data_IF_369471647025
#
_entry.id   IF_369471647025
#
_cell.length_a   1.000
_cell.length_b   1.000
_cell.length_c   1.000
_cell.angle_alpha   90.00
_cell.angle_beta   90.00
_cell.angle_gamma   90.00
#
_symmetry.space_group_name_H-M   'P 1'
#
loop_
_entity.id
_entity.type
_entity.pdbx_description
1 polymer ?
#
# COMPACT_ATOMS: atom_id res chain seq x y z
N UNK A 1 22.59 63.97 -34.54
CA UNK A 1 23.89 63.02 -34.31
C UNK A 1 23.09 62.72 -32.73
N UNK A 2 22.48 61.47 -32.76
CA UNK A 2 21.53 60.55 -31.92
C UNK A 2 22.52 59.74 -31.87
N UNK A 3 22.95 59.21 -30.65
CA UNK A 3 23.14 57.82 -30.01
C UNK A 3 22.74 57.57 -29.27
N UNK A 4 21.48 56.55 -30.00
CA UNK A 4 20.72 55.66 -29.24
C UNK A 4 21.75 54.43 -28.49
N UNK A 5 21.54 54.31 -27.23
CA UNK A 5 22.23 53.20 -26.38
C UNK A 5 21.14 52.22 -26.46
N UNK A 6 21.54 51.21 -26.64
CA UNK A 6 20.56 49.91 -26.37
C UNK A 6 20.93 49.26 -25.30
N UNK A 7 20.00 49.45 -23.86
CA UNK A 7 19.88 48.86 -23.18
C UNK A 7 20.00 47.53 -23.09
N UNK A 8 20.38 46.37 -22.90
CA UNK A 8 20.57 44.97 -22.98
C UNK A 8 19.85 44.99 -21.79
N UNK A 9 18.56 44.33 -21.67
CA UNK A 9 18.09 43.77 -20.22
C UNK A 9 18.52 42.04 -19.91
N UNK A 10 19.11 41.90 -19.61
CA UNK A 10 19.41 40.32 -19.48
C UNK A 10 18.62 39.77 -18.12
N UNK A 11 17.02 38.98 -18.66
CA UNK A 11 16.25 38.41 -17.83
C UNK A 11 17.52 37.05 -17.19
N UNK A 12 18.13 36.89 -16.08
CA UNK A 12 18.40 35.51 -15.42
C UNK A 12 17.27 35.14 -14.94
N UNK A 13 16.72 34.32 -15.96
CA UNK A 13 15.79 33.32 -15.28
C UNK A 13 16.17 32.59 -14.25
N UNK A 14 16.36 32.52 -13.09
CA UNK A 14 16.90 31.37 -12.39
C UNK A 14 15.91 30.52 -12.14
N UNK A 15 16.32 29.02 -13.06
CA UNK A 15 15.60 27.92 -13.18
C UNK A 15 15.59 27.33 -11.16
N UNK A 16 14.91 27.63 -10.41
CA UNK A 16 14.38 26.63 -9.30
C UNK A 16 14.42 25.39 -9.88
N UNK A 17 14.81 24.41 -9.89
CA UNK A 17 15.21 23.62 -9.93
C UNK A 17 14.56 22.46 -8.90
N UNK A 18 13.17 22.84 -8.21
CA UNK A 18 13.13 21.99 -7.04
C UNK A 18 13.36 20.27 -6.70
N UNK A 19 14.21 19.89 -5.97
CA UNK A 19 14.71 19.03 -6.01
C UNK A 19 13.38 18.26 -5.31
N UNK A 20 13.19 17.39 -6.13
CA UNK A 20 12.21 16.23 -5.95
C UNK A 20 12.63 15.78 -5.22
N UNK A 21 12.46 15.09 -3.94
CA UNK A 21 13.35 13.88 -2.86
C UNK A 21 11.98 12.82 -3.14
N UNK A 22 12.57 12.09 -4.11
CA UNK A 22 11.59 10.70 -4.26
C UNK A 22 11.57 10.00 -3.19
N UNK A 23 10.98 9.89 -1.92
CA UNK A 23 10.78 8.78 -1.21
C UNK A 23 12.19 7.54 -1.20
N UNK A 24 12.98 7.60 -0.73
CA UNK A 24 13.90 5.95 -1.08
C UNK A 24 12.76 5.28 -0.47
N UNK A 25 11.78 4.01 -1.04
CA UNK A 25 12.30 2.60 -0.69
C UNK A 25 12.96 1.87 -0.61
N UNK A 26 13.58 1.21 0.43
CA UNK A 26 14.37 -0.03 0.71
C UNK A 26 13.87 -1.20 0.81
N UNK A 27 14.03 -2.16 0.12
CA UNK A 27 13.65 -3.50 0.66
C UNK A 27 14.38 -3.90 1.73
N UNK A 28 14.07 -5.01 2.35
CA UNK A 28 14.78 -5.23 3.62
C UNK A 28 14.82 -6.39 3.72
N UNK A 29 14.03 -7.15 2.94
CA UNK A 29 14.31 -8.64 2.79
C UNK A 29 12.74 -9.31 1.92
N UNK A 30 13.24 -10.67 1.90
CA UNK A 30 12.19 -11.84 1.29
C UNK A 30 12.26 -12.75 2.34
N UNK A 31 10.64 -13.35 2.36
CA UNK A 31 10.15 -13.87 2.59
C UNK A 31 9.07 -15.04 2.04
N UNK A 32 9.84 -15.81 1.19
CA UNK A 32 9.06 -16.85 0.43
C UNK A 32 7.81 -15.56 -0.16
N UNK A 33 6.56 -15.65 -0.21
CA UNK A 33 5.49 -14.83 -1.23
C UNK A 33 5.61 -13.39 -0.62
N UNK A 34 6.54 -12.86 0.60
CA UNK A 34 6.20 -11.65 0.88
C UNK A 34 7.43 -10.82 1.18
N UNK A 35 7.30 -9.71 0.54
CA UNK A 35 8.81 -8.91 0.78
C UNK A 35 8.47 -7.54 1.72
N UNK A 36 9.95 -7.23 2.71
CA UNK A 36 9.61 -6.45 3.06
C UNK A 36 10.56 -5.36 3.24
N UNK A 37 9.81 -3.93 3.37
CA UNK A 37 10.23 -2.67 2.71
C UNK A 37 10.68 -2.08 4.28
N UNK A 38 11.24 -0.56 3.75
CA UNK A 38 11.13 0.22 4.85
C UNK A 38 11.37 1.65 3.66
N UNK A 39 10.35 2.95 4.49
CA UNK A 39 10.80 4.48 3.50
C UNK A 39 10.62 5.65 4.77
N UNK A 40 11.04 6.48 4.85
CA UNK A 40 10.75 7.55 5.23
C UNK A 40 10.01 8.21 4.86
N UNK A 41 9.06 9.04 5.24
CA UNK A 41 8.11 10.25 5.09
C UNK A 41 8.46 11.29 5.77
N UNK A 42 7.18 12.62 5.89
CA UNK A 42 7.47 13.98 6.07
C UNK A 42 7.15 13.35 7.73
N UNK A 43 6.73 12.48 8.01
CA UNK A 43 5.82 12.15 9.31
C UNK A 43 6.67 10.61 10.44
N UNK A 44 7.56 10.59 9.42
CA UNK A 44 8.50 9.60 9.68
C UNK A 44 8.76 8.22 9.04
N UNK A 45 9.37 7.20 10.13
CA UNK A 45 9.86 5.68 9.34
C UNK A 45 8.31 5.22 9.30
N UNK A 46 8.12 4.64 7.92
CA UNK A 46 7.74 3.45 7.50
C UNK A 46 7.93 2.46 7.56
N UNK A 47 7.36 1.53 7.87
CA UNK A 47 7.62 -0.05 7.68
C UNK A 47 6.57 -1.35 7.11
N UNK A 48 6.68 -2.19 6.06
CA UNK A 48 5.85 -2.60 5.54
C UNK A 48 6.21 -4.15 5.03
N UNK A 49 5.05 -5.05 5.29
CA UNK A 49 5.76 -6.07 4.19
C UNK A 49 4.44 -5.80 3.18
N UNK A 50 4.85 -6.73 2.25
CA UNK A 50 3.82 -7.03 0.59
C UNK A 50 4.19 -7.88 0.40
N UNK A 51 2.99 -8.35 -0.64
CA UNK A 51 2.56 -10.02 -1.01
C UNK A 51 1.84 -9.38 -2.20
N UNK A 52 2.29 -10.13 -3.69
CA UNK A 52 1.33 -9.28 -4.79
C UNK A 52 0.49 -11.25 -4.71
N UNK A 53 -0.79 -11.19 -5.76
CA UNK A 53 -1.63 -12.09 -5.79
C UNK A 53 -0.92 -12.55 -6.50
N UNK A 54 -0.90 -14.73 -5.97
CA UNK A 54 -0.69 -15.77 -7.03
C UNK A 54 -1.78 -16.22 -7.84
N UNK A 55 -3.16 -15.61 -7.60
CA UNK A 55 -3.53 -15.22 -9.00
C UNK A 55 -4.67 -14.53 -8.74
N UNK A 56 -5.19 -13.80 -9.99
CA UNK A 56 -6.62 -12.69 -10.15
C UNK A 56 -7.00 -13.62 -11.36
N UNK A 57 -8.98 -12.75 -10.92
CA UNK A 57 -9.68 -12.67 -11.74
C UNK A 57 -9.91 -11.19 -11.81
N UNK A 58 -10.67 -11.31 -13.56
CA UNK A 58 -10.11 -11.76 -14.41
C UNK A 58 -9.08 -12.04 -15.73
N UNK A 59 -9.15 -13.03 -15.51
CA UNK A 59 -7.56 -13.43 -15.83
C UNK A 59 -6.78 -12.91 -16.91
N UNK A 60 -7.48 -12.37 -17.92
CA UNK A 60 -7.10 -11.69 -19.29
C UNK A 60 -6.90 -10.17 -18.90
N UNK A 61 -6.95 -9.44 -17.07
CA UNK A 61 -6.66 -8.53 -17.26
C UNK A 61 -5.80 -8.04 -16.36
N UNK A 62 -4.38 -8.46 -16.02
CA UNK A 62 -3.67 -8.74 -15.14
C UNK A 62 -3.79 -7.31 -14.44
N UNK A 63 -3.59 -7.33 -12.98
CA UNK A 63 -3.89 -5.78 -12.19
C UNK A 63 -2.51 -5.88 -11.15
N UNK A 64 -1.93 -4.20 -10.83
CA UNK A 64 -0.87 -3.95 -9.89
C UNK A 64 -1.97 -4.05 -8.69
N UNK A 65 -2.18 -5.38 -8.07
CA UNK A 65 -2.53 -5.47 -6.95
C UNK A 65 -1.51 -5.47 -6.05
N UNK A 66 -1.57 -5.45 -4.54
CA UNK A 66 -0.93 -5.87 -3.62
C UNK A 66 -1.65 -5.95 -2.36
N UNK A 67 -1.23 -6.22 -1.51
CA UNK A 67 -1.95 -7.01 0.09
C UNK A 67 -0.61 -6.63 0.73
N UNK A 68 -0.84 -6.04 1.73
CA UNK A 68 -0.06 -5.11 3.13
C UNK A 68 -0.19 -5.35 4.75
N UNK A 69 1.12 -5.23 4.97
CA UNK A 69 0.53 -5.23 6.70
C UNK A 69 1.87 -3.99 6.78
N UNK A 70 1.64 -2.66 7.52
CA UNK A 70 2.45 -1.52 7.74
C UNK A 70 2.39 -1.08 9.43
N UNK A 71 3.40 -0.77 9.69
CA UNK A 71 4.15 0.10 11.09
C UNK A 71 4.14 1.16 10.65
N UNK A 72 3.45 2.37 11.34
CA UNK A 72 4.14 3.93 10.97
C UNK A 72 4.84 4.40 12.46
N UNK A 73 5.27 4.37 13.40
CA UNK A 73 5.30 4.82 14.39
C UNK A 73 5.09 6.68 14.84
N UNK A 74 5.82 7.11 13.44
CA UNK A 74 5.26 8.62 13.66
C UNK A 74 3.79 8.89 13.68
N UNK A 75 3.00 8.05 13.34
CA UNK A 75 1.32 8.39 13.47
C UNK A 75 0.73 7.44 14.04
N UNK A 76 1.59 6.42 15.00
CA UNK A 76 1.12 5.91 16.27
C UNK A 76 0.44 4.07 15.88
N UNK A 77 0.53 4.05 14.27
CA UNK A 77 0.08 3.22 13.52
C UNK A 77 1.06 1.73 13.83
N UNK A 78 -0.10 1.01 14.27
CA UNK A 78 1.04 -0.61 14.24
C UNK A 78 -0.10 -1.57 13.79
N UNK A 79 -0.33 -2.41 12.55
CA UNK A 79 -1.13 -3.88 12.19
C UNK A 79 -1.71 -3.25 11.32
N UNK A 80 -1.81 -2.42 10.70
CA UNK A 80 -2.52 -1.60 9.69
C UNK A 80 -2.65 -2.61 8.40
N UNK A 81 -3.76 -3.41 8.17
CA UNK A 81 -3.54 -4.23 6.79
C UNK A 81 -4.55 -3.51 5.96
N UNK A 82 -3.57 -3.27 4.52
CA UNK A 82 -3.93 -2.52 3.35
C UNK A 82 -4.19 -3.45 2.28
N UNK A 83 -4.65 -3.25 1.48
CA UNK A 83 -4.93 -3.47 -0.12
C UNK A 83 -5.16 -2.72 -1.81
N UNK A 84 -4.49 -3.08 -2.31
CA UNK A 84 -4.53 -2.11 -3.57
C UNK A 84 -4.56 -3.37 -4.52
N UNK A 85 -5.92 -2.97 -5.69
CA UNK A 85 -6.36 -3.79 -6.75
C UNK A 85 -6.08 -3.01 -8.10
N UNK A 86 -4.86 -1.98 -7.76
CA UNK A 86 -4.42 -1.59 -9.22
C UNK A 86 -5.78 -0.31 -10.00
N UNK A 87 -6.40 -0.46 -9.15
CA UNK A 87 -7.37 0.82 -9.48
C UNK A 87 -8.25 1.18 -8.50
N UNK A 88 -8.96 2.46 -8.46
CA UNK A 88 -10.04 2.87 -7.66
C UNK A 88 -11.02 1.71 -7.18
N UNK A 89 -11.55 1.77 -5.81
CA UNK A 89 -12.44 1.06 -5.45
C UNK A 89 -13.83 1.75 -5.74
N UNK A 90 -15.12 1.22 -5.89
CA UNK A 90 -16.29 1.56 -6.03
C UNK A 90 -16.52 1.76 -3.91
N UNK A 91 -17.21 3.47 -3.82
CA UNK A 91 -17.52 2.85 -2.78
C UNK A 91 -18.68 3.15 -2.19
N UNK A 92 -19.41 2.49 -3.50
CA UNK A 92 -20.49 1.95 -2.87
C UNK A 92 -20.82 0.65 -2.01
N UNK A 93 -19.48 -0.51 -2.85
CA UNK A 93 -19.07 -2.03 -1.94
C UNK A 93 -18.19 -1.87 -0.94
N UNK A 94 -18.33 -2.42 -0.05
CA UNK A 94 -17.05 -3.57 0.48
C UNK A 94 -15.94 -4.00 -0.13
N UNK A 95 -14.94 -4.18 0.46
CA UNK A 95 -13.87 -4.33 0.33
C UNK A 95 -13.79 -6.24 0.82
N UNK A 96 -14.17 -6.94 0.11
CA UNK A 96 -14.39 -8.50 1.33
C UNK A 96 -12.90 -9.00 1.27
N UNK A 97 -12.79 -9.73 2.60
CA UNK A 97 -11.11 -10.43 2.67
C UNK A 97 -12.07 -11.63 3.76
N UNK A 98 -11.53 -12.58 2.48
CA UNK A 98 -11.34 -13.97 3.41
C UNK A 98 -10.24 -14.68 3.54
N UNK A 99 -10.40 -15.24 4.86
CA UNK A 99 -9.29 -16.46 5.01
C UNK A 99 -10.23 -17.78 6.16
N UNK A 100 -9.97 -19.00 4.70
CA UNK A 100 -10.42 -20.12 5.56
C UNK A 100 -12.10 -19.20 5.86
N UNK A 101 -12.41 -19.69 7.21
CA UNK A 101 -13.95 -19.58 7.76
C UNK A 101 -14.04 -17.84 7.76
N UNK A 102 -13.16 -17.54 8.07
CA UNK A 102 -12.88 -16.35 8.57
C UNK A 102 -13.33 -14.63 7.41
N UNK A 103 -14.20 -13.62 7.82
CA UNK A 103 -14.37 -13.38 6.94
C UNK A 103 -14.20 -11.61 7.59
N UNK A 104 -14.02 -10.47 6.70
CA UNK A 104 -13.46 -9.73 6.93
C UNK A 104 -13.67 -8.53 5.95
N UNK A 105 -14.00 -7.26 6.42
CA UNK A 105 -14.77 -5.66 5.09
C UNK A 105 -13.61 -4.45 5.63
N UNK A 106 -13.03 -4.25 4.29
CA UNK A 106 -12.62 -2.95 4.51
C UNK A 106 -13.43 -2.22 3.94
N UNK A 107 -13.43 -1.19 4.53
CA UNK A 107 -14.92 -0.23 4.50
C UNK A 107 -14.04 1.10 4.32
N UNK A 108 -13.13 1.51 4.44
CA UNK A 108 -12.36 3.04 4.05
C UNK A 108 -11.72 2.55 2.74
N UNK A 109 -11.64 3.63 2.11
CA UNK A 109 -11.44 3.46 0.80
C UNK A 109 -11.09 5.00 0.45
N UNK A 110 -9.71 5.04 -0.39
CA UNK A 110 -8.93 6.30 -0.55
C UNK A 110 -7.21 5.83 -1.55
N UNK A 111 -7.77 6.93 -2.26
CA UNK A 111 -6.11 6.36 -3.45
C UNK A 111 -5.93 4.97 -3.57
N UNK A 112 -7.12 4.55 -4.39
CA UNK A 112 -6.54 3.49 -4.88
C UNK A 112 -6.41 1.76 -3.23
N UNK A 113 -6.50 2.80 -2.54
CA UNK A 113 -6.27 1.61 -1.16
C UNK A 113 -7.53 1.30 -0.29
N UNK A 114 -7.59 0.11 0.48
CA UNK A 114 -8.55 0.00 0.79
C UNK A 114 -8.51 -0.86 2.06
N UNK A 115 -8.90 -0.33 3.35
CA UNK A 115 -8.52 -0.71 4.45
C UNK A 115 -9.62 -0.68 5.73
N UNK A 116 -9.43 -0.95 6.87
CA UNK A 116 -10.76 -1.54 7.89
C UNK A 116 -10.33 0.13 8.57
N UNK A 117 -11.36 0.65 9.26
CA UNK A 117 -11.23 1.93 10.00
C UNK A 117 -11.00 1.88 10.94
N UNK A 118 -10.36 2.32 12.24
CA UNK A 118 -9.71 2.85 13.48
C UNK A 118 -10.95 2.03 14.25
N UNK A 119 -11.93 2.06 14.47
CA UNK A 119 -12.39 1.49 14.95
C UNK A 119 -12.76 -0.03 15.32
N UNK A 120 -12.17 -0.73 14.15
CA UNK A 120 -12.45 -1.79 13.80
C UNK A 120 -10.98 -2.49 14.22
N UNK A 121 -9.87 -1.81 14.66
CA UNK A 121 -8.49 -2.31 15.08
C UNK A 121 -8.70 -3.80 15.65
N UNK A 122 -9.37 -4.07 16.62
CA UNK A 122 -9.82 -5.06 17.29
C UNK A 122 -9.53 -6.30 16.22
N UNK A 123 -10.52 -6.00 15.09
CA UNK A 123 -10.58 -7.07 13.82
C UNK A 123 -9.40 -7.40 13.30
N UNK A 124 -8.40 -6.40 12.70
CA UNK A 124 -6.96 -6.22 12.54
C UNK A 124 -6.13 -7.31 13.04
N UNK A 125 -6.10 -6.89 14.73
CA UNK A 125 -5.32 -7.97 15.20
C UNK A 125 -5.96 -9.36 15.36
N UNK A 126 -7.52 -9.54 15.27
CA UNK A 126 -7.93 -10.84 14.91
C UNK A 126 -7.47 -11.51 13.73
N UNK A 127 -7.54 -10.44 12.06
CA UNK A 127 -7.01 -10.98 11.00
C UNK A 127 -5.34 -11.04 11.20
N UNK A 128 -4.57 -10.45 11.45
CA UNK A 128 -2.95 -11.50 11.79
C UNK A 128 -2.94 -12.84 12.52
N UNK A 129 -3.93 -12.88 13.45
CA UNK A 129 -3.74 -13.77 13.90
C UNK A 129 -4.50 -14.86 13.06
N UNK A 130 -5.42 -14.52 12.08
CA UNK A 130 -5.69 -15.52 11.07
C UNK A 130 -4.56 -15.89 10.25
N UNK A 131 -4.14 -14.69 9.73
CA UNK A 131 -3.25 -14.78 8.91
C UNK A 131 -2.01 -15.66 9.36
N UNK A 132 -1.19 -15.52 10.20
CA UNK A 132 -0.53 -16.73 10.56
C UNK A 132 -0.55 -17.89 11.03
N UNK A 133 -1.70 -18.30 10.88
CA UNK A 133 -2.25 -20.06 10.55
C UNK A 133 -2.60 -20.53 9.75
N UNK A 134 -3.15 -19.69 8.50
CA UNK A 134 -3.92 -19.64 7.18
C UNK A 134 -2.74 -19.84 6.03
N UNK A 135 -2.94 -20.61 5.41
CA UNK A 135 -2.24 -20.93 4.04
C UNK A 135 -2.97 -20.01 2.71
N UNK A 136 -3.86 -19.14 2.80
CA UNK A 136 -4.32 -18.04 1.56
C UNK A 136 -5.37 -16.86 1.84
N UNK A 137 -5.42 -15.89 1.22
CA UNK A 137 -6.35 -14.91 1.94
C UNK A 137 -6.99 -14.92 0.02
N UNK A 138 -8.09 -14.49 0.12
CA UNK A 138 -9.02 -14.19 -0.87
C UNK A 138 -9.70 -12.90 -1.18
N UNK A 139 -9.34 -11.75 -1.72
CA UNK A 139 -9.55 -10.06 -1.90
C UNK A 139 -10.35 -9.53 -2.91
N UNK A 140 -11.73 -9.31 -2.94
CA UNK A 140 -12.84 -9.49 -3.69
C UNK A 140 -13.32 -7.70 -3.65
N UNK A 141 -12.71 -6.80 -4.76
CA UNK A 141 -13.31 -5.84 -5.02
C UNK A 141 -14.33 -5.45 -6.10
N UNK A 142 -14.76 -4.14 -6.35
CA UNK A 142 -15.50 -3.55 -7.51
C UNK A 142 -14.99 -2.27 -7.72
N UNK A 143 -14.66 -2.65 -9.30
CA UNK A 143 -14.30 -1.17 -10.21
C UNK A 143 -15.63 -0.35 -9.85
N UNK A 144 -14.92 1.39 -10.35
CA UNK A 144 -15.68 2.27 -9.97
C UNK A 144 -17.09 1.69 -11.31
N UNK A 145 -17.45 1.19 -11.99
CA UNK A 145 -18.03 0.48 -13.27
C UNK A 145 -18.68 -0.58 -12.90
N UNK A 146 -18.55 -0.86 -11.30
CA UNK A 146 -19.35 -2.13 -10.29
C UNK A 146 -18.73 -3.41 -11.50
N UNK A 147 -17.79 -3.72 -11.55
CA UNK A 147 -16.95 -5.19 -12.08
C UNK A 147 -16.00 -5.20 -10.94
N UNK A 148 -16.77 -6.99 -10.69
CA UNK A 148 -16.33 -7.31 -9.66
C UNK A 148 -14.62 -8.37 -9.94
N UNK A 149 -13.95 -8.17 -9.30
CA UNK A 149 -12.26 -8.50 -9.28
C UNK A 149 -12.18 -9.47 -7.90
N UNK A 150 -11.54 -10.82 -8.23
CA UNK A 150 -10.86 -11.54 -7.16
C UNK A 150 -9.57 -11.55 -6.93
N UNK A 151 -8.73 -11.35 -6.02
CA UNK A 151 -7.00 -11.55 -6.17
C UNK A 151 -7.03 -12.53 -4.73
N UNK A 152 -6.04 -13.60 -4.73
CA UNK A 152 -5.50 -14.37 -4.19
C UNK A 152 -4.18 -14.31 -3.52
N UNK A 153 -4.17 -14.61 -2.75
CA UNK A 153 -2.63 -13.77 -1.80
C UNK A 153 -2.57 -15.45 -1.00
N UNK A 154 -0.80 -15.85 -1.50
CA UNK A 154 -0.55 -16.78 -0.46
C UNK A 154 0.04 -15.73 0.79
N UNK A 155 -0.55 -16.84 2.08
CA UNK A 155 0.66 -16.74 3.43
C UNK A 155 1.37 -17.20 3.80
N UNK A 156 2.02 -17.88 2.55
CA UNK A 156 3.40 -18.41 3.19
C UNK A 156 5.04 -17.87 3.13
N UNK A 157 4.87 -17.38 4.28
CA UNK A 157 5.93 -16.51 4.60
C UNK A 157 5.80 -15.52 5.59
N UNK A 158 4.59 -15.02 5.79
CA UNK A 158 3.42 -14.02 6.27
C UNK A 158 4.28 -13.70 7.61
N UNK A 159 4.22 -14.65 8.66
CA UNK A 159 4.94 -14.62 10.00
C UNK A 159 6.42 -13.90 9.86
N UNK A 160 7.11 -14.80 8.89
CA UNK A 160 8.35 -14.17 9.35
C UNK A 160 8.16 -12.71 8.62
N UNK A 161 8.12 -12.19 7.78
CA UNK A 161 7.57 -10.89 7.27
C UNK A 161 7.02 -10.17 7.77
N UNK A 162 5.95 -10.33 8.69
CA UNK A 162 5.32 -9.63 9.83
C UNK A 162 6.43 -9.50 10.98
N UNK A 163 7.32 -10.16 11.68
CA UNK A 163 8.00 -10.16 12.29
C UNK A 163 9.13 -9.58 12.12
N UNK A 164 9.74 -9.19 11.19
CA UNK A 164 10.98 -8.47 10.34
C UNK A 164 10.29 -7.26 10.54
N UNK A 165 9.13 -6.78 9.87
CA UNK A 165 8.76 -5.44 9.35
C UNK A 165 8.20 -4.71 10.75
N UNK A 166 7.91 -5.31 12.02
CA UNK A 166 7.80 -4.65 13.16
C UNK A 166 8.83 -4.87 13.81
N UNK A 167 9.96 -5.59 13.98
CA UNK A 167 11.60 -5.45 14.37
C UNK A 167 12.15 -4.21 14.06
N UNK A 168 12.18 -3.90 12.76
CA UNK A 168 12.13 -2.67 11.73
C UNK A 168 11.75 -1.27 12.12
N UNK A 169 10.80 -1.91 12.81
CA UNK A 169 9.79 -0.16 13.08
C UNK A 169 9.60 -0.21 14.94
N UNK A 170 10.69 -0.98 15.30
CA UNK A 170 10.31 -0.68 16.48
C UNK A 170 12.04 0.14 17.45
#
# INVERSE_FOLDING_TARGET
>A
MSIIKKLIFIIFVTNFIGQVNAEEVKKMGSHKDWETYIMNDKKGKICYAQSKPILQAPKNNPREASLFISFRPGESIANEISVTSGYEFNNKNLVKVISGKNKYEFDLMQDGFAWMSDEKNKLEKKMIKTMKKGSRIMVTGNTQNGSQTIDHYSLLGFTKAYNATKANCS
#
